data_IF_287128548944
#
_entry.id   IF_287128548944
#
_cell.length_a   1.000
_cell.length_b   1.000
_cell.length_c   1.000
_cell.angle_alpha   90.00
_cell.angle_beta   90.00
_cell.angle_gamma   90.00
#
_symmetry.space_group_name_H-M   'P 1'
#
loop_
_entity.id
_entity.type
_entity.pdbx_description
1 polymer ?
#
# COMPACT_ATOMS: atom_id res chain seq x y z
N UNK A 1 -1.05 -27.17 -31.37
CA UNK A 1 -0.53 -26.42 -30.39
C UNK A 1 -1.54 -25.57 -30.18
N UNK A 2 -1.84 -25.91 -28.98
CA UNK A 2 -3.18 -24.82 -28.13
C UNK A 2 -2.04 -23.63 -27.81
N UNK A 3 -2.71 -22.74 -27.98
CA UNK A 3 -1.96 -20.85 -27.64
C UNK A 3 -2.89 -21.26 -26.28
N UNK A 4 -1.45 -21.39 -25.08
CA UNK A 4 -2.24 -20.60 -24.12
C UNK A 4 -1.95 -19.49 -23.92
N UNK A 5 -3.05 -18.48 -23.80
CA UNK A 5 -3.87 -17.36 -23.97
C UNK A 5 -2.87 -16.70 -22.79
N UNK A 6 -1.74 -16.33 -22.65
CA UNK A 6 -1.43 -15.82 -21.34
C UNK A 6 -1.78 -14.41 -21.07
N UNK A 7 -3.15 -14.60 -19.97
CA UNK A 7 -4.04 -13.61 -19.34
C UNK A 7 -2.93 -12.43 -18.64
N UNK A 8 -2.54 -11.73 -19.61
CA UNK A 8 -1.99 -9.91 -19.23
C UNK A 8 -2.59 -10.09 -17.92
N UNK A 9 -2.22 -9.81 -16.72
CA UNK A 9 -2.73 -9.29 -15.14
C UNK A 9 -2.50 -7.99 -15.28
N UNK A 10 -3.80 -7.31 -15.96
CA UNK A 10 -3.59 -5.85 -15.97
C UNK A 10 -3.93 -5.32 -15.10
N UNK A 11 -3.10 -4.31 -14.12
CA UNK A 11 -2.62 -3.71 -13.36
C UNK A 11 -2.92 -2.29 -13.59
N UNK A 12 -3.84 -1.50 -12.45
CA UNK A 12 -4.58 -0.30 -13.06
C UNK A 12 -3.48 0.79 -11.57
N UNK A 13 -3.17 1.72 -11.97
CA UNK A 13 -2.35 2.74 -11.23
C UNK A 13 -3.13 3.09 -10.16
N UNK A 14 -3.06 3.07 -8.62
CA UNK A 14 -4.06 3.86 -7.73
C UNK A 14 -3.62 4.94 -7.04
N UNK A 15 -2.14 4.63 -7.11
CA UNK A 15 -1.54 6.09 -6.29
C UNK A 15 0.02 5.66 -6.77
N UNK A 16 0.69 6.74 -7.06
CA UNK A 16 2.57 6.85 -7.24
C UNK A 16 3.39 7.87 -6.83
N UNK A 17 3.95 7.38 -6.18
CA UNK A 17 4.85 8.22 -5.76
C UNK A 17 6.67 8.56 -6.43
N UNK A 18 7.87 9.19 -5.65
CA UNK A 18 8.69 8.94 -6.63
C UNK A 18 9.74 7.97 -5.92
N UNK A 19 8.85 7.36 -4.24
CA UNK A 19 9.19 6.39 -3.62
C UNK A 19 8.78 5.13 -3.82
N UNK A 20 7.51 4.82 -4.76
CA UNK A 20 7.01 3.75 -4.66
C UNK A 20 5.38 4.16 -5.23
N UNK A 21 4.49 2.74 -5.45
CA UNK A 21 3.17 3.03 -6.13
C UNK A 21 2.55 1.89 -5.64
N UNK A 22 1.30 2.21 -5.55
CA UNK A 22 0.28 1.12 -4.87
C UNK A 22 -0.44 0.74 -6.34
N UNK A 23 -0.72 -0.33 -7.05
CA UNK A 23 -1.76 -0.69 -8.28
C UNK A 23 -2.98 -1.59 -7.44
N UNK A 24 -3.82 -1.80 -8.46
CA UNK A 24 -5.14 -2.58 -8.21
C UNK A 24 -4.79 -3.27 -9.22
N UNK A 25 -5.57 -4.44 -8.52
CA UNK A 25 -5.66 -5.36 -9.98
C UNK A 25 -6.82 -6.14 -9.30
N UNK A 26 -8.02 -5.82 -10.51
CA UNK A 26 -9.36 -6.53 -10.35
C UNK A 26 -9.72 -7.84 -10.13
N UNK A 27 -9.02 -8.63 -11.48
CA UNK A 27 -8.74 -10.26 -11.59
C UNK A 27 -8.78 -10.89 -10.13
N UNK A 28 -7.73 -10.34 -9.49
CA UNK A 28 -6.91 -10.82 -8.02
C UNK A 28 -7.62 -10.36 -7.04
N UNK A 29 -8.85 -9.17 -6.84
CA UNK A 29 -9.05 -8.58 -6.17
C UNK A 29 -7.92 -8.27 -4.93
N UNK A 30 -7.13 -7.89 -5.58
CA UNK A 30 -6.17 -7.36 -4.49
C UNK A 30 -5.48 -5.83 -4.81
N UNK A 31 -4.30 -5.38 -4.37
CA UNK A 31 -3.33 -4.30 -4.62
C UNK A 31 -1.68 -5.00 -4.29
N UNK A 32 -1.55 -4.21 -5.18
CA UNK A 32 0.19 -4.57 -5.33
C UNK A 32 0.69 -3.00 -4.39
N UNK A 33 1.40 -3.68 -3.55
CA UNK A 33 2.49 -2.60 -3.27
C UNK A 33 3.70 -2.53 -3.51
N UNK A 34 4.31 -1.07 -4.64
CA UNK A 34 5.84 -1.50 -4.94
C UNK A 34 6.19 -0.52 -4.64
N UNK A 35 7.23 -0.63 -2.82
CA UNK A 35 7.77 -0.65 -2.22
C UNK A 35 9.06 -0.78 -1.70
N UNK A 36 10.01 0.12 -1.43
CA UNK A 36 11.26 -0.50 -1.13
C UNK A 36 12.11 -1.75 -1.54
N UNK A 37 11.89 -1.51 -2.90
CA UNK A 37 12.65 -2.88 -3.47
C UNK A 37 11.79 -4.37 -3.31
N UNK A 38 10.32 -3.95 -3.06
CA UNK A 38 9.93 -5.09 -3.21
C UNK A 38 8.30 -4.72 -3.83
N UNK A 39 7.76 -5.74 -4.42
CA UNK A 39 6.07 -5.68 -4.66
C UNK A 39 5.69 -6.93 -4.03
N UNK A 40 4.58 -5.83 -2.96
CA UNK A 40 3.97 -7.42 -2.14
C UNK A 40 2.40 -7.52 -2.55
N UNK A 41 1.64 -8.52 -2.34
CA UNK A 41 0.74 -8.45 -2.54
C UNK A 41 -0.14 -8.15 -1.47
N UNK A 42 -1.34 -7.59 -1.44
CA UNK A 42 -2.51 -7.12 -0.37
C UNK A 42 -3.85 -7.58 -0.27
N UNK A 43 -4.72 -8.60 -0.46
CA UNK A 43 -6.35 -8.14 0.23
C UNK A 43 -6.64 -7.22 0.85
N UNK A 44 -7.97 -6.47 0.51
CA UNK A 44 -8.26 -5.10 0.96
C UNK A 44 -7.95 -5.30 2.27
N UNK A 45 -8.14 -6.57 3.69
CA UNK A 45 -8.12 -6.30 4.86
C UNK A 45 -6.54 -6.25 5.38
N UNK A 46 -5.67 -6.69 4.68
CA UNK A 46 -4.08 -6.72 4.90
C UNK A 46 -3.88 -5.26 4.21
N UNK A 47 -4.29 -4.46 3.18
CA UNK A 47 -3.73 -3.62 2.92
C UNK A 47 -4.32 -2.17 3.98
N UNK A 48 -5.45 -2.40 4.53
CA UNK A 48 -5.59 -1.68 5.69
C UNK A 48 -5.07 -1.64 6.80
N UNK A 49 -4.83 -3.31 7.40
CA UNK A 49 -4.06 -3.71 8.33
C UNK A 49 -2.30 -2.69 8.13
N UNK A 50 -1.80 -2.79 6.92
CA UNK A 50 -0.64 -2.02 6.67
C UNK A 50 -1.01 -0.48 6.97
N UNK A 51 -1.67 0.09 6.53
CA UNK A 51 -2.15 1.54 6.68
C UNK A 51 -2.54 1.37 8.26
N UNK A 52 -2.90 1.04 8.89
CA UNK A 52 -3.22 1.03 10.49
C UNK A 52 -1.83 0.93 11.48
N UNK A 53 -0.90 -0.36 10.69
CA UNK A 53 0.34 -0.66 11.45
C UNK A 53 1.19 1.20 11.14
N UNK A 54 1.41 1.34 10.03
CA UNK A 54 2.62 2.25 9.66
C UNK A 54 1.79 3.54 10.24
N UNK A 55 0.42 3.72 10.59
CA UNK A 55 0.15 4.87 11.07
C UNK A 55 0.21 5.02 12.24
N UNK A 56 0.20 4.10 12.93
CA UNK A 56 0.36 4.24 14.83
C UNK A 56 1.97 4.09 14.90
N UNK A 57 2.81 4.22 14.09
CA UNK A 57 4.16 4.54 14.39
C UNK A 57 3.95 6.17 14.55
N UNK A 58 4.76 6.66 15.76
CA UNK A 58 4.63 7.80 16.06
C UNK A 58 6.13 8.30 15.66
N UNK A 59 6.48 9.11 14.70
CA UNK A 59 7.63 9.53 13.56
C UNK A 59 7.67 10.61 14.77
N UNK A 60 7.26 11.50 15.39
CA UNK A 60 7.63 12.24 16.23
C UNK A 60 8.80 12.00 17.48
N UNK A 61 8.04 11.07 18.02
CA UNK A 61 9.14 10.37 19.37
C UNK A 61 10.23 9.80 18.63
N UNK A 62 9.86 8.79 17.36
CA UNK A 62 11.30 8.14 16.95
C UNK A 62 12.07 9.03 16.12
N UNK A 63 12.19 10.60 15.64
CA UNK A 63 12.37 11.34 15.58
C UNK A 63 13.66 12.54 17.10
N UNK A 64 12.83 12.40 18.08
CA UNK A 64 13.48 12.91 19.21
C UNK A 64 14.36 11.29 20.05
N UNK A 65 13.90 10.60 19.98
CA UNK A 65 14.73 9.56 20.61
C UNK A 65 15.95 9.50 20.25
N UNK A 66 16.91 9.24 20.56
CA UNK A 66 18.49 10.06 20.59
C UNK A 66 19.50 8.43 21.24
N UNK A 67 18.08 7.40 21.59
CA UNK A 67 19.19 6.26 22.11
C UNK A 67 19.88 5.46 20.74
N UNK A 68 20.76 4.46 21.24
CA UNK A 68 21.52 3.75 20.28
C UNK A 68 20.76 2.65 19.60
N UNK A 69 19.77 2.58 19.65
CA UNK A 69 18.54 1.89 18.96
C UNK A 69 18.95 1.88 17.35
N UNK A 70 18.68 0.70 16.69
CA UNK A 70 18.63 0.45 15.00
C UNK A 70 17.88 1.97 14.76
N UNK A 71 18.18 2.10 13.57
CA UNK A 71 17.15 3.17 12.98
C UNK A 71 15.98 2.69 12.12
N UNK A 72 15.89 1.49 12.32
CA UNK A 72 14.79 0.47 11.38
C UNK A 72 13.68 0.19 12.16
N UNK A 73 12.51 0.23 11.65
CA UNK A 73 11.11 -0.60 12.61
C UNK A 73 10.98 -2.18 10.89
N UNK A 74 10.14 -2.81 12.04
CA UNK A 74 9.67 -3.97 11.71
C UNK A 74 8.36 -3.83 11.66
N UNK A 75 7.60 -3.73 10.54
CA UNK A 75 5.79 -3.48 9.92
C UNK A 75 5.91 -5.40 10.08
N UNK A 76 5.33 -5.97 10.43
CA UNK A 76 4.78 -6.40 10.35
C UNK A 76 3.23 -6.78 10.66
N UNK A 77 2.53 -7.44 9.57
CA UNK A 77 1.26 -7.26 9.17
C UNK A 77 0.67 -9.31 9.39
N UNK A 78 -0.07 -9.13 10.71
CA UNK A 78 -0.96 -10.05 10.97
C UNK A 78 -1.73 -10.96 9.90
N UNK A 79 -1.56 -12.37 9.36
CA UNK A 79 -2.23 -12.92 8.07
C UNK A 79 -1.71 -12.65 6.63
N UNK A 80 -0.45 -11.84 6.90
CA UNK A 80 0.43 -11.97 5.20
C UNK A 80 1.65 -12.16 5.44
N UNK A 81 2.59 -12.79 4.67
CA UNK A 81 3.74 -13.27 4.77
C UNK A 81 4.44 -12.09 4.05
N UNK A 82 3.98 -11.18 4.04
CA UNK A 82 5.02 -9.95 4.29
C UNK A 82 5.11 -8.73 5.56
N UNK A 83 6.43 -8.82 5.78
CA UNK A 83 7.03 -7.92 6.33
C UNK A 83 7.77 -6.71 5.61
N UNK A 84 7.80 -5.82 6.36
CA UNK A 84 8.50 -4.68 5.94
C UNK A 84 9.88 -4.23 6.94
N UNK A 85 10.65 -4.20 6.63
CA UNK A 85 12.10 -3.59 7.90
C UNK A 85 12.73 -2.30 6.91
N UNK A 86 11.84 -1.08 7.93
CA UNK A 86 11.91 -0.09 7.04
C UNK A 86 13.28 1.52 7.72
N UNK A 87 13.75 1.92 7.32
CA UNK A 87 14.07 3.35 8.15
C UNK A 87 12.81 4.26 8.65
N UNK A 88 12.59 5.42 9.31
CA UNK A 88 12.13 6.41 9.14
C UNK A 88 11.88 7.32 8.36
N UNK A 89 12.89 7.50 7.34
CA UNK A 89 12.39 8.37 5.87
C UNK A 89 11.80 7.07 5.22
N UNK A 90 12.54 5.97 5.07
CA UNK A 90 11.04 4.62 4.40
C UNK A 90 9.56 4.68 4.98
N UNK A 91 9.31 5.24 6.59
CA UNK A 91 7.93 5.07 6.89
C UNK A 91 7.25 6.25 6.58
N UNK A 92 8.03 7.13 6.24
CA UNK A 92 7.41 8.94 6.06
C UNK A 92 6.87 8.82 4.74
N UNK A 93 7.89 7.87 4.03
CA UNK A 93 7.16 8.05 2.70
C UNK A 93 6.43 7.11 2.26
N UNK A 94 6.24 5.68 2.76
CA UNK A 94 5.08 4.66 2.88
C UNK A 94 3.60 5.03 3.75
N UNK A 95 3.97 5.88 4.43
CA UNK A 95 2.96 6.90 4.75
C UNK A 95 2.01 7.67 4.00
N UNK A 96 2.97 8.72 3.36
CA UNK A 96 2.43 9.39 2.09
C UNK A 96 1.84 8.32 1.16
N UNK A 97 2.32 7.08 0.85
CA UNK A 97 1.44 6.53 -0.51
C UNK A 97 0.71 6.22 -0.16
N UNK A 98 0.33 5.67 1.34
CA UNK A 98 -0.94 4.79 2.25
C UNK A 98 -2.04 6.51 1.88
N UNK A 99 -1.89 6.83 2.39
CA UNK A 99 -2.70 8.82 2.35
C UNK A 99 -2.78 8.53 1.05
N UNK A 100 -2.16 9.01 -0.12
CA UNK A 100 -2.60 9.14 -1.10
C UNK A 100 -3.28 7.68 -1.76
N UNK A 101 -3.49 6.59 -1.51
CA UNK A 101 -4.01 5.76 -2.37
C UNK A 101 -5.43 5.59 -1.53
N UNK A 102 -5.52 6.13 -0.29
CA UNK A 102 -6.82 5.82 0.16
C UNK A 102 -7.48 7.05 0.07
N UNK A 103 -6.77 7.77 -0.53
CA UNK A 103 -7.66 8.92 -1.11
C UNK A 103 -8.32 8.88 -2.11
N UNK A 104 -7.12 8.26 -3.15
CA UNK A 104 -8.23 7.53 -4.53
C UNK A 104 -9.17 6.71 -4.32
N UNK A 105 -8.99 5.87 -3.68
CA UNK A 105 -10.07 4.76 -3.48
C UNK A 105 -11.25 5.14 -2.77
N UNK A 106 -10.97 6.47 -1.62
CA UNK A 106 -12.15 6.93 -1.65
C UNK A 106 -12.90 8.42 -2.28
N UNK A 107 -11.96 8.72 -3.44
CA UNK A 107 -12.61 9.49 -4.32
C UNK A 107 -13.55 8.66 -5.88
N UNK A 108 -12.77 7.26 -6.00
CA UNK A 108 -13.28 6.48 -6.83
C UNK A 108 -15.09 5.46 -6.19
N UNK A 109 -14.58 6.04 -4.68
CA UNK A 109 -16.11 5.43 -3.78
C UNK A 109 -16.94 6.28 -3.99
N UNK A 110 -16.76 7.36 -3.92
CA UNK A 110 -17.32 8.80 -4.06
C UNK A 110 -18.34 8.89 -5.76
N UNK A 111 -16.94 9.01 -5.98
CA UNK A 111 -17.58 8.97 -7.79
C UNK A 111 -18.52 7.81 -8.23
N UNK A 112 -18.37 6.45 -8.27
CA UNK A 112 -19.23 5.49 -7.99
C UNK A 112 -20.56 5.81 -7.83
N UNK A 113 -20.64 6.26 -6.00
CA UNK A 113 -21.73 6.25 -5.25
C UNK A 113 -22.33 7.49 -6.12
N UNK A 114 -22.00 8.76 -6.94
CA UNK A 114 -22.91 9.55 -7.27
C UNK A 114 -23.40 9.53 -8.98
N UNK A 115 -21.86 9.01 -9.79
CA UNK A 115 -22.61 8.63 -11.02
C UNK A 115 -23.46 7.66 -11.34
N UNK A 116 -23.65 6.42 -10.40
CA UNK A 116 -24.53 5.33 -10.61
C UNK A 116 -26.27 5.43 -10.16
N UNK A 117 -26.41 6.76 -10.57
CA UNK A 117 -27.79 7.56 -10.55
C UNK A 117 -28.15 7.83 -11.77
N UNK A 118 -28.31 6.75 -12.83
CA UNK A 118 -29.08 6.94 -13.96
C UNK A 118 -29.51 5.63 -14.44
N UNK A 119 -30.70 5.06 -13.99
CA UNK A 119 -31.36 4.17 -14.50
C UNK A 119 -32.72 3.92 -13.63
#
# INVERSE_FOLDING_TARGET
>A
MIATLAQTTHWTDVFKTTKGAIYQCDEERCWYVDFAGKVAKFDYRCLLKLRKAVYHIDIEHALLNTTKDPDVEIIFICACDHCYVLTLVQIIALKELLEGTFVMLELNHILHDKLVISH
#
